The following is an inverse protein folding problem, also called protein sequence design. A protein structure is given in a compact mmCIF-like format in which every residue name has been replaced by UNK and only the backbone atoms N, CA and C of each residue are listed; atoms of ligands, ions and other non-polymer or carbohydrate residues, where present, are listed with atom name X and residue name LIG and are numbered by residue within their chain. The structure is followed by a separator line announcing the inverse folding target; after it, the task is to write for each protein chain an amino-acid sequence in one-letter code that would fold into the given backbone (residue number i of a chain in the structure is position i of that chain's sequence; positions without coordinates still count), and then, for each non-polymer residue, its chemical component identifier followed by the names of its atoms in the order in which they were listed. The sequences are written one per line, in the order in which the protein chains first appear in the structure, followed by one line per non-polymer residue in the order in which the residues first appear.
data_IF_440127606555
#
_entry.id   IF_440127606555
#
_cell.length_a   1.000
_cell.length_b   1.000
_cell.length_c   1.000
_cell.angle_alpha   90.00
_cell.angle_beta   90.00
_cell.angle_gamma   90.00
#
_symmetry.space_group_name_H-M   'P 1'
#
loop_
_entity.id
_entity.type
_entity.pdbx_description
1 polymer ?
#
# COMPACT_ATOMS: atom_id res chain seq x y z
N UNK A 1 16.54 -16.60 0.67
CA UNK A 1 15.74 -15.05 0.33
C UNK A 1 16.27 -14.18 1.55
N UNK A 2 16.52 -12.85 1.02
CA UNK A 2 17.03 -11.72 0.92
C UNK A 2 16.26 -10.96 2.41
N UNK A 3 16.97 -10.48 3.50
CA UNK A 3 16.34 -9.67 4.45
C UNK A 3 15.91 -8.46 4.13
N UNK A 4 15.32 -8.09 4.85
CA UNK A 4 14.80 -6.61 4.62
C UNK A 4 15.32 -5.49 5.00
N UNK A 5 15.79 -4.16 4.23
CA UNK A 5 16.54 -3.46 4.57
C UNK A 5 16.29 -2.88 6.08
N UNK A 6 17.48 -2.50 6.57
CA UNK A 6 17.49 -2.14 7.69
C UNK A 6 16.92 -0.24 7.81
N UNK A 7 16.48 0.38 8.19
CA UNK A 7 15.53 1.65 8.10
C UNK A 7 14.49 1.69 7.24
N UNK A 8 14.00 0.45 6.90
CA UNK A 8 12.90 -0.15 5.57
C UNK A 8 12.08 0.36 6.61
N UNK A 9 10.94 0.81 6.44
CA UNK A 9 9.46 1.08 6.88
C UNK A 9 8.31 -0.42 6.73
N UNK A 10 8.21 -0.92 7.61
CA UNK A 10 7.21 -1.78 7.21
C UNK A 10 6.14 -2.03 8.52
N UNK A 11 5.03 -2.61 7.84
CA UNK A 11 3.72 -2.44 8.98
C UNK A 11 3.98 -3.62 9.83
N UNK A 12 3.61 -3.12 11.38
CA UNK A 12 3.47 -4.22 12.35
C UNK A 12 2.92 -3.75 13.34
N UNK A 13 1.63 -4.40 13.69
CA UNK A 13 0.49 -4.02 14.93
C UNK A 13 -0.14 -3.14 14.67
N UNK A 14 -0.56 -2.93 13.13
CA UNK A 14 -1.33 -1.89 12.68
C UNK A 14 -0.26 -0.26 12.68
N UNK A 15 0.80 -0.43 13.12
CA UNK A 15 1.74 0.89 12.79
C UNK A 15 2.84 0.66 11.37
N UNK A 16 3.52 1.10 10.50
CA UNK A 16 4.14 1.75 9.94
C UNK A 16 5.39 2.14 10.48
N UNK A 17 6.38 0.98 10.96
CA UNK A 17 7.48 1.46 11.66
C UNK A 17 8.97 1.22 11.18
N UNK A 18 9.78 1.65 11.42
CA UNK A 18 11.38 1.62 10.68
C UNK A 18 11.60 0.01 11.42
N UNK A 19 12.71 -0.55 10.70
CA UNK A 19 13.53 -1.84 10.98
C UNK A 19 14.55 -1.16 11.70
N UNK A 20 15.17 -1.36 12.68
CA UNK A 20 15.97 -0.36 13.36
C UNK A 20 17.62 -2.06 13.64
N UNK A 21 17.45 -3.27 13.68
CA UNK A 21 18.71 -4.12 13.41
C UNK A 21 17.50 -5.49 12.19
N UNK A 22 18.85 -6.34 11.97
CA UNK A 22 18.33 -7.38 11.64
C UNK A 22 19.45 -8.41 12.04
N UNK A 23 19.01 -9.86 12.03
CA UNK A 23 20.02 -10.85 12.63
C UNK A 23 19.57 -12.03 11.52
N UNK A 24 20.18 -13.22 11.50
CA UNK A 24 20.24 -14.50 11.05
C UNK A 24 20.08 -15.44 12.20
N UNK A 25 18.89 -15.75 12.24
CA UNK A 25 18.20 -16.76 13.27
C UNK A 25 18.57 -18.12 12.36
N UNK A 26 18.67 -19.23 13.42
CA UNK A 26 18.60 -20.41 12.54
C UNK A 26 17.49 -21.14 12.25
N UNK A 27 16.47 -21.08 13.36
CA UNK A 27 15.14 -21.82 12.53
C UNK A 27 14.76 -20.80 11.74
N UNK A 28 14.11 -19.78 11.46
CA UNK A 28 13.59 -18.75 11.05
C UNK A 28 14.22 -17.88 9.59
N UNK A 29 15.84 -18.05 9.76
CA UNK A 29 16.26 -17.69 8.89
C UNK A 29 16.93 -15.78 9.07
N UNK A 30 15.66 -14.82 9.28
CA UNK A 30 15.47 -13.58 9.36
C UNK A 30 14.73 -13.36 10.66
N UNK A 31 15.64 -12.50 11.78
CA UNK A 31 14.85 -11.57 12.79
C UNK A 31 15.17 -10.52 12.79
N UNK A 32 13.81 -9.74 13.65
CA UNK A 32 14.25 -7.84 12.92
C UNK A 32 13.78 -6.82 14.42
N UNK A 33 14.36 -6.17 14.58
CA UNK A 33 14.16 -5.77 15.50
C UNK A 33 13.44 -3.94 15.32
N UNK A 34 11.85 -4.11 15.79
CA UNK A 34 11.25 -3.22 15.32
C UNK A 34 10.46 -2.65 16.27
N UNK A 35 10.27 -1.10 16.51
CA UNK A 35 9.71 -0.39 17.93
C UNK A 35 8.23 -0.16 17.48
N UNK A 36 7.84 0.00 18.21
CA UNK A 36 6.30 0.57 18.23
C UNK A 36 5.60 1.81 19.11
N UNK A 37 4.80 1.99 19.04
CA UNK A 37 4.00 3.47 19.93
C UNK A 37 2.73 2.37 20.79
N UNK A 38 2.99 2.66 22.17
CA UNK A 38 1.69 1.82 22.89
C UNK A 38 0.57 2.71 22.89
N UNK A 39 -0.73 2.88 23.27
CA UNK A 39 -1.61 3.87 23.26
C UNK A 39 -1.58 4.77 24.47
N UNK A 40 -1.04 4.59 25.51
CA UNK A 40 -0.25 5.24 26.56
C UNK A 40 1.31 6.52 26.49
N UNK A 41 1.17 6.35 24.86
CA UNK A 41 2.39 6.53 24.31
C UNK A 41 3.94 5.88 24.52
N UNK A 42 3.53 4.87 25.27
CA UNK A 42 5.37 4.44 25.47
C UNK A 42 5.91 3.83 24.02
N UNK A 43 7.26 3.48 24.53
CA UNK A 43 8.07 2.91 23.61
C UNK A 43 8.19 1.33 23.63
N UNK A 44 7.61 0.80 22.27
CA UNK A 44 7.51 -0.79 22.78
C UNK A 44 8.68 -1.23 21.77
N UNK A 45 9.32 -1.79 22.37
CA UNK A 45 10.88 -2.76 21.83
C UNK A 45 10.62 -4.45 21.27
N UNK A 46 10.09 -4.60 19.92
CA UNK A 46 10.20 -5.77 19.33
C UNK A 46 11.52 -6.78 18.68
N UNK A 47 12.30 -6.75 19.71
CA UNK A 47 13.90 -7.26 19.44
C UNK A 47 13.81 -8.54 18.53
N UNK A 48 12.63 -9.60 18.55
CA UNK A 48 12.86 -10.89 17.62
C UNK A 48 11.71 -11.01 16.83
N UNK A 49 11.24 -10.18 15.94
CA UNK A 49 9.76 -10.02 14.71
C UNK A 49 10.85 -11.24 14.13
N UNK A 50 10.39 -12.52 13.29
CA UNK A 50 10.22 -13.14 12.69
C UNK A 50 9.73 -12.52 11.13
N UNK A 51 10.84 -12.88 10.45
CA UNK A 51 10.66 -12.31 8.58
C UNK A 51 9.30 -12.70 7.95
N UNK A 52 9.05 -13.95 8.26
CA UNK A 52 7.31 -14.25 8.01
C UNK A 52 6.64 -13.63 9.13
N UNK A 53 6.58 -13.11 9.61
CA UNK A 53 5.48 -12.00 10.51
C UNK A 53 5.41 -11.13 9.42
N UNK A 54 6.39 -10.42 9.37
CA UNK A 54 6.34 -8.98 8.62
C UNK A 54 5.98 -9.08 7.04
N UNK A 55 6.29 -10.31 6.74
CA UNK A 55 5.67 -10.65 5.11
C UNK A 55 4.29 -10.57 5.15
N UNK A 56 3.94 -10.99 6.27
CA UNK A 56 2.32 -11.66 6.65
C UNK A 56 1.61 -10.25 6.46
N UNK A 57 2.11 -9.36 7.53
CA UNK A 57 1.63 -8.12 7.69
C UNK A 57 1.81 -6.93 6.55
N UNK A 58 3.34 -7.39 5.28
CA UNK A 58 3.22 -6.22 4.01
C UNK A 58 1.90 -7.32 3.63
N UNK A 59 1.60 -8.29 3.37
CA UNK A 59 0.20 -8.94 2.21
C UNK A 59 -1.01 -8.32 2.96
N UNK A 60 -1.12 -8.34 4.38
CA UNK A 60 -2.50 -8.11 5.14
C UNK A 60 -2.67 -6.36 4.44
N UNK A 61 -1.55 -5.48 4.61
CA UNK A 61 -2.27 -4.42 3.95
C UNK A 61 -2.24 -4.09 2.61
N UNK A 62 -2.36 -5.10 1.59
CA UNK A 62 -2.44 -4.60 0.35
C UNK A 62 -4.40 -4.89 0.05
N UNK A 63 -4.31 -3.66 -0.39
CA UNK A 63 -6.08 -3.81 -0.79
C UNK A 63 -6.20 -4.59 -1.83
N UNK A 64 -5.12 -4.77 -3.14
CA UNK A 64 -5.37 -5.13 -4.39
C UNK A 64 -4.41 -6.25 -4.51
N UNK A 65 -5.22 -7.49 -5.55
CA UNK A 65 -4.49 -8.57 -5.84
C UNK A 65 -3.74 -8.49 -6.98
N UNK A 66 -2.58 -9.07 -7.42
CA UNK A 66 -2.11 -9.28 -8.51
C UNK A 66 -2.75 -10.08 -9.52
N UNK A 67 -3.47 -9.67 -11.15
CA UNK A 67 -4.16 -10.24 -11.83
C UNK A 67 -5.58 -9.18 -11.37
N UNK A 68 -6.01 -8.86 -10.42
CA UNK A 68 -7.21 -8.10 -10.24
C UNK A 68 -7.76 -6.72 -11.46
N UNK A 69 -8.31 -6.75 -11.68
CA UNK A 69 -9.05 -5.64 -12.76
C UNK A 69 -9.52 -4.59 -11.81
N UNK A 70 -9.24 -3.13 -11.81
CA UNK A 70 -9.60 -1.81 -11.69
C UNK A 70 -9.59 -0.81 -12.71
N UNK A 71 -11.09 -0.19 -12.29
CA UNK A 71 -11.32 0.78 -13.16
C UNK A 71 -10.62 2.39 -12.87
N UNK A 72 -9.94 2.66 -13.12
CA UNK A 72 -8.82 3.93 -12.98
C UNK A 72 -9.63 5.10 -14.19
N UNK A 73 -10.33 6.32 -13.13
CA UNK A 73 -10.53 7.43 -13.55
C UNK A 73 -11.92 7.04 -13.96
N UNK A 74 -12.94 5.91 -14.12
CA UNK A 74 -14.31 5.46 -15.11
C UNK A 74 -14.22 5.19 -16.29
N UNK A 75 -12.87 4.93 -16.71
CA UNK A 75 -12.31 4.78 -17.99
C UNK A 75 -11.75 3.70 -18.38
N UNK A 76 -10.72 3.52 -17.96
CA UNK A 76 -9.19 3.00 -18.06
C UNK A 76 -9.79 1.39 -17.13
N UNK A 77 -10.08 0.76 -17.91
CA UNK A 77 -9.93 -0.90 -16.80
C UNK A 77 -8.56 -1.38 -17.15
N UNK A 78 -7.87 -1.32 -15.93
CA UNK A 78 -6.29 -1.75 -16.13
C UNK A 78 -6.30 -3.07 -15.25
N UNK A 79 -5.29 -3.60 -15.17
CA UNK A 79 -5.27 -5.09 -14.49
C UNK A 79 -3.55 -4.68 -13.72
N UNK A 80 -3.92 -5.29 -12.28
CA UNK A 80 -2.52 -5.28 -11.77
C UNK A 80 -1.50 -6.06 -11.85
N UNK A 81 -0.78 -5.86 -12.77
CA UNK A 81 0.54 -6.61 -12.84
C UNK A 81 1.83 -7.01 -12.18
N UNK A 82 1.34 -6.45 -10.75
CA UNK A 82 3.17 -6.51 -10.06
C UNK A 82 2.38 -5.91 -9.00
N UNK A 83 2.17 -6.34 -7.79
CA UNK A 83 2.30 -6.08 -6.69
C UNK A 83 3.73 -6.29 -6.06
N UNK A 84 4.62 -4.90 -5.43
CA UNK A 84 5.58 -4.41 -4.14
C UNK A 84 5.53 -3.67 -3.42
N UNK A 85 6.33 -3.87 -1.89
CA UNK A 85 6.29 -3.30 -1.37
C UNK A 85 7.25 -2.42 -1.41
N UNK A 86 7.55 -0.82 -0.90
CA UNK A 86 8.37 0.54 -0.81
C UNK A 86 8.89 0.59 0.54
N UNK A 87 9.66 -0.07 0.41
CA UNK A 87 10.62 0.40 2.11
C UNK A 87 10.86 1.37 2.25
N UNK A 88 11.03 2.74 1.49
CA UNK A 88 11.24 3.93 1.50
C UNK A 88 9.93 4.29 2.31
N UNK A 89 8.70 4.33 1.56
CA UNK A 89 7.56 5.13 2.23
C UNK A 89 6.89 4.54 2.76
N UNK A 90 6.69 2.99 2.97
CA UNK A 90 6.43 1.70 3.83
C UNK A 90 4.91 1.81 3.41
N UNK A 91 4.59 1.69 2.06
CA UNK A 91 3.50 1.36 1.28
C UNK A 91 3.35 0.35 0.21
N UNK A 92 2.32 -0.43 -0.10
CA UNK A 92 2.53 -1.19 -1.16
C UNK A 92 2.43 0.05 -2.80
N UNK A 93 3.19 -0.76 -3.75
CA UNK A 93 3.07 -0.17 -4.87
C UNK A 93 2.69 -1.34 -5.77
N UNK A 94 1.80 -0.68 -6.64
CA UNK A 94 1.08 -1.86 -7.88
C UNK A 94 1.43 -1.21 -9.00
N UNK A 95 2.02 -2.17 -9.87
CA UNK A 95 2.37 -1.79 -11.38
C UNK A 95 0.63 -2.21 -12.15
N UNK A 96 0.35 -1.58 -13.35
CA UNK A 96 -0.80 -1.74 -13.47
C UNK A 96 -0.85 -1.74 -14.96
N UNK A 97 -1.33 -2.35 -16.03
CA UNK A 97 -0.85 -2.12 -17.80
C UNK A 97 -2.12 -3.02 -17.93
N UNK A 98 -2.31 -2.86 -19.12
CA UNK A 98 -3.26 -3.49 -20.23
C UNK A 98 -3.30 -4.89 -20.30
N UNK A 99 -4.12 -5.26 -20.20
CA UNK A 99 -3.88 -7.16 -20.57
C UNK A 99 -3.24 -7.30 -22.11
N UNK A 100 -2.44 -8.21 -21.72
CA UNK A 100 -1.69 -8.49 -22.86
C UNK A 100 -0.61 -7.32 -23.92
N UNK A 101 -0.54 -5.75 -22.86
CA UNK A 101 0.08 -5.17 -23.54
C UNK A 101 1.72 -4.78 -23.12
N UNK A 102 2.32 -5.27 -23.72
CA UNK A 102 3.92 -5.40 -23.45
C UNK A 102 4.98 -4.42 -22.99
N UNK A 103 4.00 -3.24 -22.82
CA UNK A 103 4.89 -1.75 -23.07
C UNK A 103 3.84 -1.00 -22.13
N UNK A 104 4.33 -0.08 -21.20
CA UNK A 104 3.25 0.68 -21.15
C UNK A 104 2.65 1.07 -19.33
N UNK A 105 3.20 -0.05 -18.58
CA UNK A 105 3.24 -0.08 -17.22
C UNK A 105 3.45 0.97 -16.28
N UNK A 106 2.27 0.68 -15.64
CA UNK A 106 2.72 2.15 -14.90
C UNK A 106 2.48 2.08 -13.61
N UNK A 107 3.75 2.79 -12.56
CA UNK A 107 3.08 2.18 -11.19
C UNK A 107 2.59 3.34 -10.08
N UNK A 108 1.87 3.07 -9.04
CA UNK A 108 1.53 3.85 -8.14
C UNK A 108 1.42 3.03 -6.97
N UNK A 109 1.61 4.26 -6.05
CA UNK A 109 1.37 3.96 -4.48
C UNK A 109 0.18 3.74 -4.41
N UNK A 110 -0.33 2.63 -3.30
CA UNK A 110 -1.70 2.38 -3.12
C UNK A 110 -2.46 3.44 -2.09
N UNK A 111 -2.29 4.46 -1.87
CA UNK A 111 -2.94 5.41 -1.71
C UNK A 111 -3.57 6.16 -2.98
N UNK A 112 -2.43 6.11 -3.94
CA UNK A 112 -2.65 7.22 -5.21
C UNK A 112 -3.32 6.20 -6.19
N UNK A 113 -3.63 4.96 -5.77
CA UNK A 113 -4.37 3.99 -6.76
C UNK A 113 -5.62 4.19 -6.00
N UNK A 114 -5.83 3.75 -4.87
CA UNK A 114 -7.49 4.25 -4.01
C UNK A 114 -8.06 5.52 -4.66
N UNK A 115 -7.60 6.65 -4.45
CA UNK A 115 -7.92 8.00 -5.18
C UNK A 115 -7.90 7.93 -6.68
N UNK A 116 -7.61 7.03 -7.41
CA UNK A 116 -7.78 7.32 -8.83
C UNK A 116 -8.84 5.99 -9.09
N UNK A 117 -9.31 5.51 -8.41
CA UNK A 117 -10.33 4.61 -8.62
C UNK A 117 -11.85 4.63 -7.81
N UNK A 118 -11.69 5.25 -6.55
CA UNK A 118 -12.89 5.98 -6.05
C UNK A 118 -13.26 7.61 -6.20
N UNK A 119 -11.99 8.43 -6.95
CA UNK A 119 -12.74 9.54 -7.97
C UNK A 119 -14.11 9.10 -8.56
N UNK A 120 -14.14 7.94 -9.11
CA UNK A 120 -15.32 8.08 -9.72
C UNK A 120 -16.87 7.32 -9.07
N UNK A 121 -16.70 6.91 -8.04
CA UNK A 121 -17.67 6.86 -6.98
C UNK A 121 -18.94 8.43 -7.48
N UNK A 122 -18.39 9.69 -7.63
CA UNK A 122 -19.31 10.89 -7.68
C UNK A 122 -20.08 9.93 -9.06
N UNK A 123 -21.63 9.72 -9.15
CA UNK A 123 -22.57 9.83 -10.37
C UNK A 123 -22.40 10.95 -10.79
N UNK A 124 -22.14 10.66 -12.43
CA UNK A 124 -23.17 11.81 -13.36
C UNK A 124 -23.93 12.02 -13.23
N UNK A 125 -24.22 12.83 -11.77
CA UNK A 125 -26.13 13.30 -11.54
C UNK A 125 -26.07 14.76 -10.53
N UNK A 126 -24.72 15.57 -11.03
CA UNK A 126 -24.91 17.39 -10.98
C UNK A 126 -24.08 18.19 -11.30
N UNK A 127 -23.90 17.80 -12.89
CA UNK A 127 -23.88 18.64 -14.06
C UNK A 127 -25.21 19.34 -14.61
N UNK A 128 -25.68 19.61 -13.47
CA UNK A 128 -27.18 20.52 -14.28
C UNK A 128 -28.14 21.23 -13.35
N UNK A 129 -27.42 21.99 -12.07
CA UNK A 129 -28.02 22.99 -11.56
C UNK A 129 -26.74 23.60 -10.70
N UNK A 130 -25.75 23.95 -11.04
CA UNK A 130 -24.87 25.20 -10.74
C UNK A 130 -25.41 26.79 -10.76
N UNK A 131 -26.07 26.35 -11.88
CA UNK A 131 -26.67 28.02 -13.06
C UNK A 131 -28.13 28.68 -12.07
N UNK A 132 -28.49 27.64 -11.35
CA UNK A 132 -30.31 28.28 -10.65
C UNK A 132 -30.21 29.24 -9.16
N UNK A 133 -29.11 29.24 -9.15
CA UNK A 133 -28.73 29.43 -7.85
C UNK A 133 -28.10 31.16 -7.10
N UNK A 134 -27.62 31.19 -8.50
CA UNK A 134 -26.96 32.93 -8.56
C UNK A 134 -27.78 33.50 -8.89
N UNK A 135 -29.26 33.29 -9.14
CA UNK A 135 -29.96 34.61 -9.51
C UNK A 135 -31.06 35.13 -8.74
N UNK A 136 -30.94 34.03 -7.23
CA UNK A 136 -32.33 34.43 -6.15
C UNK A 136 -31.66 34.32 -4.51
N UNK A 137 -31.04 35.95 -4.83
CA UNK A 137 -30.57 36.61 -3.49
C UNK A 137 -29.30 37.26 -3.77
#
# INVERSE_FOLDING_TARGET
MQPFPVKGLVPYLGQIVPIQSVRRHPGHGFTYCVHTRAADRELLIHGEVPHAVLLASIGAVAHYAVGQQVLVQGRHALHIMLRTWSFRQGTVVYGLAKPGAKMGMKTYTQEKLFQLVEADDVPPAFEGKRSELENLY
#
